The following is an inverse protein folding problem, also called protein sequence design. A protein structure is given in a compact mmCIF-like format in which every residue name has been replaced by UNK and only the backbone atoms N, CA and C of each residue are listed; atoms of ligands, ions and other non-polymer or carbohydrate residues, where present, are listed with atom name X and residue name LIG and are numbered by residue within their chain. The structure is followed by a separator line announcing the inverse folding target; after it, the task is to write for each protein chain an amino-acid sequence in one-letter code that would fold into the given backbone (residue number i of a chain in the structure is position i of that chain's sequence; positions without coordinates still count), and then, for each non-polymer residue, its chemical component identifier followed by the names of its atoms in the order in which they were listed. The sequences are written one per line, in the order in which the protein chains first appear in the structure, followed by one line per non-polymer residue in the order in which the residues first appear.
data_IF_445762813827
#
_entry.id   IF_445762813827
#
_cell.length_a   1.000
_cell.length_b   1.000
_cell.length_c   1.000
_cell.angle_alpha   90.00
_cell.angle_beta   90.00
_cell.angle_gamma   90.00
#
_symmetry.space_group_name_H-M   'P 1'
#
loop_
_entity.id
_entity.type
_entity.pdbx_description
1 polymer ?
#
# COMPACT_ATOMS: atom_id res chain seq x y z
N UNK A 1 8.94 3.76 35.46
CA UNK A 1 8.69 4.47 35.03
C UNK A 1 8.57 5.50 33.56
N UNK A 2 7.85 5.48 32.74
CA UNK A 2 7.61 6.11 31.58
C UNK A 2 8.70 6.84 30.99
N UNK A 3 9.54 6.60 30.69
CA UNK A 3 11.26 7.36 30.03
C UNK A 3 10.36 7.93 28.79
N UNK A 4 10.87 9.05 28.47
CA UNK A 4 10.33 9.63 27.34
C UNK A 4 11.54 9.17 26.13
N UNK A 5 13.12 9.12 26.53
CA UNK A 5 14.04 8.69 25.96
C UNK A 5 14.00 7.43 24.69
N UNK A 6 13.07 6.69 25.72
CA UNK A 6 12.86 5.22 24.81
C UNK A 6 11.94 5.16 24.00
N UNK A 7 10.74 6.09 24.15
CA UNK A 7 9.86 6.47 22.55
C UNK A 7 10.38 6.99 21.87
N UNK A 8 11.34 8.26 22.18
CA UNK A 8 12.35 9.01 20.95
C UNK A 8 13.13 8.20 20.25
N UNK A 9 13.54 7.18 21.19
CA UNK A 9 14.78 5.91 20.14
C UNK A 9 13.64 4.95 19.75
N UNK A 10 12.75 4.29 19.87
CA UNK A 10 11.75 3.97 19.43
C UNK A 10 11.39 4.13 17.69
N UNK A 11 11.12 5.36 18.24
CA UNK A 11 10.54 6.25 16.91
C UNK A 11 11.70 6.40 15.85
N UNK A 12 12.83 6.96 16.24
CA UNK A 12 13.95 7.32 15.32
C UNK A 12 14.43 5.64 15.09
N UNK A 13 14.44 5.07 15.33
CA UNK A 13 14.76 3.40 14.94
C UNK A 13 13.76 3.02 13.63
N UNK A 14 12.53 3.03 13.86
CA UNK A 14 11.36 2.97 13.03
C UNK A 14 11.72 4.18 11.60
N UNK A 15 11.92 5.36 12.20
CA UNK A 15 12.50 6.00 10.81
C UNK A 15 13.67 5.97 10.16
N UNK A 16 14.65 5.14 10.79
CA UNK A 16 15.97 4.60 10.10
C UNK A 16 15.73 3.99 9.56
N UNK A 17 14.84 2.49 10.05
CA UNK A 17 14.62 1.62 9.22
C UNK A 17 13.50 1.85 7.62
N UNK A 18 12.52 2.26 8.20
CA UNK A 18 12.06 3.21 6.86
C UNK A 18 12.72 3.22 5.93
N UNK A 19 14.05 4.52 6.32
CA UNK A 19 14.91 5.63 5.47
C UNK A 19 15.58 4.52 4.46
N UNK A 20 15.97 3.12 4.86
CA UNK A 20 17.22 2.54 5.07
C UNK A 20 16.02 1.22 3.47
N UNK A 21 14.72 0.61 4.20
CA UNK A 21 14.36 -0.02 3.29
C UNK A 21 13.67 0.56 2.22
N UNK A 22 13.29 2.05 2.02
CA UNK A 22 13.09 2.51 0.47
C UNK A 22 13.70 3.76 -0.26
N UNK A 23 15.09 3.81 0.36
CA UNK A 23 16.19 4.74 0.20
C UNK A 23 17.26 3.74 -0.25
N UNK A 24 17.82 2.39 0.10
CA UNK A 24 18.69 1.79 -0.30
C UNK A 24 18.65 0.90 -1.13
N UNK A 25 18.83 0.62 -2.43
CA UNK A 25 18.43 0.31 -3.90
C UNK A 25 19.31 -1.16 -3.58
N UNK A 26 20.30 -1.14 -2.64
CA UNK A 26 21.58 -2.29 -2.74
C UNK A 26 20.46 -3.37 -1.49
N UNK A 27 19.21 -2.92 -1.02
CA UNK A 27 18.62 -4.34 -0.48
C UNK A 27 17.97 -4.42 -1.07
N UNK A 28 17.82 -4.92 -2.16
CA UNK A 28 17.14 -5.59 -3.61
C UNK A 28 18.21 -6.40 -3.82
N UNK A 29 20.05 -6.22 -3.82
CA UNK A 29 20.71 -7.15 -3.73
C UNK A 29 20.99 -8.05 -3.20
N UNK A 30 20.79 -7.59 -1.79
CA UNK A 30 21.65 -8.60 -0.44
C UNK A 30 21.35 -10.06 -0.52
N UNK A 31 20.34 -10.52 -1.26
CA UNK A 31 20.35 -11.90 -1.33
C UNK A 31 19.57 -12.59 -1.91
N UNK A 32 20.30 -13.40 -3.27
CA UNK A 32 19.57 -14.44 -3.54
C UNK A 32 18.04 -14.59 -3.49
N UNK A 33 17.33 -14.62 -4.58
CA UNK A 33 16.19 -15.24 -4.43
C UNK A 33 15.72 -16.29 -3.95
N UNK A 34 15.18 -16.69 -2.87
CA UNK A 34 14.65 -17.75 -2.28
C UNK A 34 13.55 -18.79 -3.27
N UNK A 35 13.81 -20.01 -2.71
CA UNK A 35 13.35 -21.02 -4.12
C UNK A 35 11.28 -20.77 -3.58
N UNK A 36 11.10 -20.73 -2.66
CA UNK A 36 9.57 -20.15 -2.29
C UNK A 36 9.42 -18.78 -2.73
N UNK A 37 8.04 -18.52 -3.56
CA UNK A 37 7.60 -17.72 -4.24
C UNK A 37 6.71 -16.58 -3.21
N UNK A 38 6.68 -16.89 -2.00
CA UNK A 38 5.61 -16.11 -0.74
C UNK A 38 6.13 -16.16 0.67
N UNK A 39 7.15 -16.81 0.71
CA UNK A 39 8.30 -16.61 1.73
C UNK A 39 9.52 -16.28 1.70
N UNK A 40 9.68 -14.69 1.05
CA UNK A 40 10.76 -14.38 0.62
C UNK A 40 11.11 -13.21 1.79
N UNK A 41 12.52 -13.31 2.03
CA UNK A 41 13.15 -11.93 2.69
C UNK A 41 12.68 -10.70 2.51
N UNK A 42 12.22 -10.26 1.80
CA UNK A 42 11.66 -9.38 1.58
C UNK A 42 10.06 -8.92 2.26
N UNK A 43 9.36 -10.02 2.43
CA UNK A 43 7.73 -9.85 3.05
C UNK A 43 8.22 -9.90 4.50
N UNK A 44 9.49 -10.50 5.17
CA UNK A 44 9.97 -10.52 6.27
C UNK A 44 9.90 -9.39 7.23
N UNK A 45 10.95 -8.41 6.03
CA UNK A 45 11.91 -7.70 6.32
C UNK A 45 11.04 -6.44 6.63
N UNK A 46 10.09 -5.94 5.10
CA UNK A 46 9.27 -5.03 4.98
C UNK A 46 8.34 -5.61 5.48
N UNK A 47 7.51 -6.24 6.01
CA UNK A 47 6.24 -6.53 6.70
C UNK A 47 6.60 -6.48 7.77
N UNK A 48 7.44 -7.22 8.94
CA UNK A 48 7.52 -6.61 10.11
C UNK A 48 7.62 -5.30 10.76
N UNK A 49 8.54 -4.63 9.77
CA UNK A 49 8.79 -2.49 9.91
C UNK A 49 7.41 -2.47 9.65
N UNK A 50 6.42 -2.57 8.60
CA UNK A 50 5.27 -2.32 8.79
C UNK A 50 4.24 -2.61 9.83
N UNK A 51 4.10 -3.52 10.05
CA UNK A 51 3.39 -4.15 11.20
C UNK A 51 4.35 -3.41 12.65
N UNK A 52 5.29 -2.95 12.93
CA UNK A 52 5.65 -2.72 13.73
C UNK A 52 5.64 -0.65 13.92
N UNK A 53 5.51 -0.47 12.87
CA UNK A 53 4.86 1.28 12.72
C UNK A 53 3.44 1.38 12.74
N UNK A 54 2.89 0.33 12.26
CA UNK A 54 1.10 0.16 13.04
C UNK A 54 1.14 0.06 14.24
N UNK A 55 1.78 -1.07 14.95
CA UNK A 55 1.35 -1.22 16.14
C UNK A 55 2.21 0.23 17.29
N UNK A 56 3.26 0.82 16.66
CA UNK A 56 4.00 1.87 17.33
C UNK A 56 2.49 2.88 17.64
N UNK A 57 1.63 3.30 16.26
CA UNK A 57 1.39 3.74 16.17
C UNK A 57 -0.04 3.72 16.65
N UNK A 58 -0.32 2.54 17.24
CA UNK A 58 -1.65 2.00 18.13
C UNK A 58 -1.17 2.08 19.60
N UNK A 59 0.12 1.98 20.21
CA UNK A 59 1.02 2.31 21.40
C UNK A 59 1.07 3.69 21.65
N UNK A 60 1.20 4.49 20.49
CA UNK A 60 1.15 5.95 20.90
C UNK A 60 -0.36 6.30 20.73
N UNK A 61 -1.12 5.76 20.97
CA UNK A 61 -2.39 6.20 20.91
C UNK A 61 -2.72 7.50 22.40
N UNK A 62 -3.66 8.07 21.94
CA UNK A 62 -3.75 8.86 23.34
C UNK A 62 -4.01 8.45 24.54
N UNK A 63 -3.59 8.91 25.71
CA UNK A 63 -2.56 10.30 25.75
C UNK A 63 -1.34 10.39 25.17
N UNK A 64 -0.67 8.91 25.26
CA UNK A 64 0.79 9.10 24.75
C UNK A 64 1.52 9.25 23.17
N UNK A 65 0.09 10.19 22.50
CA UNK A 65 0.15 10.72 21.07
C UNK A 65 1.34 11.67 21.15
N UNK A 66 1.80 12.30 21.82
CA UNK A 66 2.73 13.98 21.81
C UNK A 66 4.04 12.88 22.29
N UNK A 67 4.81 13.28 20.89
CA UNK A 67 6.52 12.86 20.85
C UNK A 67 7.22 14.13 20.72
N UNK A 68 8.06 14.64 20.99
CA UNK A 68 8.36 16.17 20.91
C UNK A 68 7.35 17.22 20.80
N UNK A 69 6.08 17.15 21.70
CA UNK A 69 5.52 17.95 21.06
C UNK A 69 4.43 17.75 19.86
N UNK A 70 4.40 16.85 18.85
CA UNK A 70 3.46 16.53 18.01
C UNK A 70 3.00 15.48 17.44
N UNK A 71 1.90 15.02 17.65
CA UNK A 71 1.00 13.75 16.75
C UNK A 71 1.85 12.79 15.95
N UNK A 72 2.82 11.95 16.90
CA UNK A 72 3.71 10.85 16.07
C UNK A 72 2.47 9.81 15.12
N UNK A 73 1.25 9.58 15.88
CA UNK A 73 0.51 8.12 15.04
C UNK A 73 -0.04 8.98 13.46
N UNK A 74 -0.28 9.72 13.42
CA UNK A 74 -0.95 9.84 11.91
C UNK A 74 0.28 9.60 10.89
N UNK A 75 1.48 10.34 11.25
CA UNK A 75 2.61 10.04 10.58
C UNK A 75 3.00 8.48 10.21
N UNK A 76 3.30 7.90 11.31
CA UNK A 76 3.86 6.20 11.97
C UNK A 76 2.43 5.51 11.07
N UNK A 77 1.46 6.03 11.20
CA UNK A 77 0.61 4.96 9.99
C UNK A 77 0.59 5.53 8.62
N UNK A 78 0.87 6.42 8.37
CA UNK A 78 1.47 6.89 6.70
C UNK A 78 2.44 6.05 6.39
N UNK A 79 3.83 6.39 7.28
CA UNK A 79 5.14 5.46 6.70
C UNK A 79 4.33 4.21 6.46
N UNK A 80 3.81 3.59 7.41
CA UNK A 80 3.50 2.04 7.29
C UNK A 80 2.76 1.55 6.28
N UNK A 81 1.32 2.40 5.59
CA UNK A 81 1.54 2.23 4.26
C UNK A 81 1.97 2.57 3.10
N UNK A 82 2.75 3.36 3.33
CA UNK A 82 3.67 3.56 1.95
C UNK A 82 4.60 2.17 2.01
N UNK A 83 5.14 1.76 3.48
CA UNK A 83 6.03 0.43 3.15
C UNK A 83 5.34 -0.40 2.73
N UNK A 84 3.80 -0.92 3.24
CA UNK A 84 2.73 -1.70 2.51
C UNK A 84 2.86 -1.54 1.16
N UNK A 85 2.61 -0.56 0.36
CA UNK A 85 2.63 -0.69 -0.84
C UNK A 85 3.99 -1.06 -1.36
N UNK A 86 4.82 -0.72 -0.86
CA UNK A 86 6.27 -0.61 -1.57
C UNK A 86 6.44 -1.88 -1.66
N UNK A 87 6.00 -2.95 -0.34
CA UNK A 87 6.45 -4.23 -0.08
C UNK A 87 4.75 -4.70 -0.90
N UNK A 88 4.09 -4.56 -1.43
CA UNK A 88 3.24 -5.02 -2.39
C UNK A 88 3.73 -5.08 -3.57
N UNK A 89 4.45 -3.83 -4.34
CA UNK A 89 5.39 -3.94 -5.49
C UNK A 89 6.48 -4.42 -5.63
N UNK A 90 7.30 -4.55 -4.76
CA UNK A 90 8.17 -5.83 -4.36
C UNK A 90 7.91 -7.35 -4.68
N UNK A 91 6.55 -8.00 -3.86
CA UNK A 91 6.80 -9.37 -4.05
C UNK A 91 5.65 -9.55 -5.47
N UNK A 92 5.36 -8.57 -6.53
CA UNK A 92 4.85 -8.86 -7.46
C UNK A 92 6.00 -8.57 -8.81
N UNK A 93 6.75 -7.74 -8.19
CA UNK A 93 8.28 -7.55 -8.93
C UNK A 93 8.77 -8.83 -8.70
N UNK A 94 9.27 -9.67 -7.49
CA UNK A 94 9.56 -10.94 -7.30
C UNK A 94 9.07 -12.31 -7.76
N UNK A 95 7.83 -12.32 -7.73
CA UNK A 95 7.15 -13.40 -8.00
C UNK A 95 7.30 -13.77 -10.13
N UNK A 96 7.27 -12.06 -10.26
CA UNK A 96 7.23 -12.32 -11.93
C UNK A 96 9.00 -12.55 -12.29
N UNK A 97 9.75 -12.31 -11.60
CA UNK A 97 11.18 -12.70 -11.97
C UNK A 97 11.75 -14.47 -12.07
N UNK A 98 12.02 -14.74 -12.74
CA UNK A 98 12.43 -15.81 -12.73
C UNK A 98 13.72 -16.52 -12.03
N UNK A 99 13.22 -17.67 -10.84
CA UNK A 99 14.39 -18.17 -10.28
C UNK A 99 15.62 -18.31 -10.47
N UNK A 100 16.92 -17.44 -9.83
CA UNK A 100 18.53 -17.82 -10.17
C UNK A 100 18.77 -16.77 -11.18
N UNK A 101 18.00 -15.86 -11.76
CA UNK A 101 18.12 -14.61 -12.43
C UNK A 101 18.64 -13.64 -12.26
N UNK A 102 20.07 -13.19 -11.73
CA UNK A 102 20.37 -11.64 -11.56
C UNK A 102 20.21 -10.58 -12.16
N UNK A 103 19.42 -10.74 -13.95
CA UNK A 103 19.19 -9.70 -14.54
C UNK A 103 17.64 -9.48 -14.98
N UNK A 104 17.04 -8.46 -14.86
CA UNK A 104 15.84 -8.14 -15.15
C UNK A 104 15.56 -8.38 -16.95
N UNK A 105 15.53 -9.41 -17.39
CA UNK A 105 15.62 -9.76 -18.84
C UNK A 105 14.11 -9.23 -19.26
N UNK A 106 14.07 -8.27 -20.06
CA UNK A 106 13.04 -7.43 -21.00
C UNK A 106 12.88 -8.09 -22.25
N UNK A 107 12.10 -8.79 -22.16
CA UNK A 107 11.27 -9.29 -23.32
C UNK A 107 9.97 -9.29 -23.77
N UNK A 108 10.29 -8.29 -24.46
CA UNK A 108 9.40 -7.98 -24.91
C UNK A 108 7.98 -8.40 -26.17
N UNK A 109 7.87 -9.29 -25.41
CA UNK A 109 6.78 -10.31 -25.87
C UNK A 109 5.64 -11.00 -24.24
N UNK A 110 6.20 -11.26 -23.27
CA UNK A 110 6.06 -11.95 -22.18
C UNK A 110 5.68 -10.94 -20.61
N UNK A 111 5.09 -10.40 -20.51
CA UNK A 111 4.71 -9.75 -19.12
C UNK A 111 3.01 -9.17 -18.63
N UNK A 112 2.25 -9.13 -19.72
CA UNK A 112 0.89 -8.86 -19.54
C UNK A 112 0.47 -9.43 -18.14
N UNK A 113 0.39 -10.24 -17.82
CA UNK A 113 0.53 -10.52 -16.95
C UNK A 113 1.00 -10.12 -15.64
N UNK A 114 2.06 -9.81 -15.73
CA UNK A 114 2.89 -8.42 -14.58
C UNK A 114 1.89 -7.13 -14.47
N UNK A 115 1.60 -6.84 -15.46
CA UNK A 115 1.04 -5.29 -15.54
C UNK A 115 -0.05 -5.55 -14.99
N UNK A 116 -0.78 -6.41 -15.35
CA UNK A 116 -2.66 -6.54 -15.15
C UNK A 116 -1.85 -7.14 -13.28
N UNK A 117 -1.55 -7.46 -12.98
CA UNK A 117 -0.82 -8.02 -11.30
C UNK A 117 -0.94 -6.59 -10.35
N UNK A 118 -0.44 -5.46 -11.27
CA UNK A 118 0.21 -4.97 -10.60
C UNK A 118 -1.05 -3.58 -10.68
N UNK A 119 -1.70 -3.91 -11.72
CA UNK A 119 -3.24 -2.76 -12.16
C UNK A 119 -4.12 -3.50 -10.86
N UNK A 120 -4.32 -4.70 -10.78
CA UNK A 120 -5.11 -5.41 -9.88
C UNK A 120 -4.72 -5.30 -8.57
N UNK A 121 -3.56 -5.45 -7.95
CA UNK A 121 -2.93 -5.08 -6.49
C UNK A 121 -3.21 -3.82 -6.33
N UNK A 122 -3.10 -2.64 -6.76
CA UNK A 122 -2.84 -1.66 -6.52
C UNK A 122 -5.03 -1.03 -6.74
N UNK A 123 -5.06 -1.05 -7.38
CA UNK A 123 -7.18 -1.62 -7.31
C UNK A 123 -7.09 -1.85 -5.75
N UNK A 124 -6.71 -3.45 -5.77
CA UNK A 124 -7.20 -3.89 -4.15
C UNK A 124 -6.69 -3.07 -3.21
N UNK A 125 -5.38 -2.85 -3.41
CA UNK A 125 -4.83 -2.11 -2.08
C UNK A 125 -5.25 -0.60 -1.58
N UNK A 126 -5.72 -0.03 -2.56
CA UNK A 126 -7.03 1.64 -3.11
C UNK A 126 -7.86 1.30 -2.49
N UNK A 127 -8.40 0.31 -2.60
CA UNK A 127 -10.29 -0.48 -1.80
C UNK A 127 -9.78 -0.68 -0.55
N UNK A 128 -8.66 -1.20 -0.18
CA UNK A 128 -8.46 -1.59 1.42
C UNK A 128 -8.40 -0.43 2.65
N UNK A 129 -7.39 0.23 1.74
CA UNK A 129 -7.16 1.37 2.19
C UNK A 129 -8.34 2.77 2.24
N UNK A 130 -9.13 2.25 1.17
CA UNK A 130 -10.23 3.53 1.33
C UNK A 130 -11.59 2.72 2.65
N UNK A 131 -11.23 1.42 2.99
CA UNK A 131 -11.82 0.90 4.00
C UNK A 131 -11.67 1.27 5.37
N UNK A 132 -9.99 1.14 5.41
CA UNK A 132 -9.48 1.61 6.25
C UNK A 132 -9.69 2.74 6.69
N UNK A 133 -9.85 4.01 5.61
CA UNK A 133 -9.77 5.63 5.72
C UNK A 133 -11.03 5.91 6.64
N UNK A 134 -12.36 4.46 5.92
CA UNK A 134 -13.77 5.02 6.16
C UNK A 134 -13.78 4.65 7.46
N UNK A 135 -13.32 4.01 8.12
CA UNK A 135 -13.05 2.87 9.71
C UNK A 135 -12.69 3.88 10.80
N UNK A 136 -11.48 4.11 10.23
CA UNK A 136 -10.60 4.92 11.19
C UNK A 136 -11.01 6.46 11.23
N UNK A 137 -11.60 7.02 10.31
CA UNK A 137 -12.67 8.49 9.88
C UNK A 137 -11.33 9.23 9.52
N UNK A 138 -10.44 9.19 8.89
CA UNK A 138 -9.37 9.39 8.60
C UNK A 138 -9.55 10.27 6.70
N UNK A 139 -9.45 11.37 7.00
CA UNK A 139 -9.48 12.23 5.46
C UNK A 139 -8.35 12.23 4.44
N UNK A 140 -7.41 11.90 5.10
CA UNK A 140 -5.94 11.94 4.45
C UNK A 140 -5.80 10.20 3.60
N UNK A 141 -6.09 9.19 4.83
CA UNK A 141 -6.69 8.21 4.01
C UNK A 141 -7.56 7.80 2.77
N UNK A 142 -8.91 8.47 2.76
CA UNK A 142 -9.60 8.24 2.08
C UNK A 142 -9.08 9.44 0.19
N UNK A 143 -8.66 10.45 0.49
CA UNK A 143 -8.26 10.96 -0.31
C UNK A 143 -6.72 10.43 -1.33
N UNK A 144 -5.91 9.59 -0.43
CA UNK A 144 -4.62 8.75 -0.70
C UNK A 144 -5.40 7.63 -1.21
N UNK A 145 -6.60 7.25 -1.25
CA UNK A 145 -7.30 5.98 -1.44
C UNK A 145 -7.65 6.38 -2.92
N UNK A 146 -8.60 7.45 -3.14
CA UNK A 146 -9.08 7.86 -4.37
C UNK A 146 -8.68 8.45 -5.17
N UNK A 147 -6.70 9.01 -4.60
CA UNK A 147 -6.72 9.17 -5.80
C UNK A 147 -5.77 8.11 -6.45
N UNK A 148 -5.18 7.24 -5.53
CA UNK A 148 -4.81 5.96 -6.23
C UNK A 148 -5.52 5.03 -6.80
N UNK A 149 -6.85 4.93 -6.54
CA UNK A 149 -7.59 4.21 -7.92
C UNK A 149 -8.08 5.01 -8.67
N UNK A 150 -7.90 6.54 -8.62
CA UNK A 150 -7.97 6.94 -9.62
C UNK A 150 -6.60 6.91 -10.51
N UNK A 151 -5.53 6.82 -9.74
CA UNK A 151 -4.50 6.75 -11.15
C UNK A 151 -4.34 5.25 -11.16
N UNK A 152 -4.88 4.32 -10.95
CA UNK A 152 -4.69 3.04 -11.78
C UNK A 152 -5.87 2.59 -12.67
N UNK A 153 -7.10 3.57 -12.53
CA UNK A 153 -7.89 3.97 -13.49
C UNK A 153 -7.28 4.01 -14.92
N UNK A 154 -6.95 5.33 -14.66
CA UNK A 154 -6.36 6.14 -15.67
C UNK A 154 -5.23 5.28 -16.17
N UNK A 155 -4.56 4.75 -15.24
CA UNK A 155 -3.49 3.43 -15.87
C UNK A 155 -4.05 2.32 -16.76
N UNK A 156 -4.80 1.53 -16.03
CA UNK A 156 -5.68 0.51 -16.69
C UNK A 156 -6.07 1.24 -17.92
N UNK A 157 -7.01 2.59 -18.35
CA UNK A 157 -7.66 2.54 -19.66
C UNK A 157 -6.34 3.46 -20.40
N UNK A 158 -5.64 3.11 -20.00
CA UNK A 158 -4.32 4.31 -21.45
C UNK A 158 -3.44 2.76 -21.90
N UNK A 159 -2.96 2.25 -20.66
CA UNK A 159 -1.92 1.00 -21.02
C UNK A 159 -3.17 0.00 -21.30
N UNK A 160 -3.54 -0.40 -20.79
CA UNK A 160 -4.38 -2.09 -20.58
C UNK A 160 -5.40 -2.27 -21.88
N UNK A 161 -6.31 -1.02 -22.24
CA UNK A 161 -6.87 -1.07 -23.20
C UNK A 161 -6.28 -1.14 -24.69
N UNK A 162 -5.05 -0.32 -24.48
CA UNK A 162 -4.46 0.05 -25.82
C UNK A 162 -3.37 -2.04 -26.39
N UNK A 163 -3.39 -2.37 -25.19
CA UNK A 163 -2.32 -3.76 -25.47
C UNK A 163 -3.71 -5.18 -25.84
N UNK A 164 -4.70 -4.76 -25.09
CA UNK A 164 -5.81 -5.81 -25.18
C UNK A 164 -6.89 -6.23 -26.30
N UNK A 165 -7.05 -7.55 -26.49
CA UNK A 165 -8.01 -8.10 -27.90
C UNK A 165 -9.07 -7.28 -27.18
N UNK A 166 -9.99 -7.02 -28.58
CA UNK A 166 -11.31 -6.42 -28.73
C UNK A 166 -12.30 -7.23 -26.97
N UNK A 167 -12.34 -8.44 -26.80
CA UNK A 167 -13.11 -8.88 -25.85
C UNK A 167 -12.52 -8.56 -24.31
N UNK A 168 -11.48 -8.45 -24.17
CA UNK A 168 -10.75 -8.29 -23.04
C UNK A 168 -10.88 -7.23 -22.48
N UNK A 169 -11.15 -6.22 -22.96
CA UNK A 169 -11.36 -4.36 -22.99
C UNK A 169 -12.66 -4.43 -22.33
N UNK A 170 -13.66 -5.17 -22.99
CA UNK A 170 -15.15 -5.33 -22.94
C UNK A 170 -15.24 -5.59 -21.02
N UNK A 171 -14.24 -6.59 -21.09
CA UNK A 171 -14.24 -7.21 -19.22
C UNK A 171 -13.64 -6.50 -18.56
N UNK A 172 -12.62 -5.95 -18.77
CA UNK A 172 -11.98 -5.10 -18.02
C UNK A 172 -12.80 -3.52 -17.66
N UNK A 173 -13.75 -3.18 -18.83
CA UNK A 173 -14.63 -1.95 -18.39
C UNK A 173 -15.42 -2.45 -17.24
N UNK A 174 -15.84 -3.64 -17.50
CA UNK A 174 -16.78 -3.96 -16.87
C UNK A 174 -16.10 -4.20 -15.15
N UNK A 175 -15.34 -4.90 -14.65
CA UNK A 175 -14.48 -4.96 -13.78
C UNK A 175 -14.41 -3.56 -12.92
N UNK A 176 -13.80 -2.36 -13.66
CA UNK A 176 -13.38 -1.17 -13.75
C UNK A 176 -14.75 -0.57 -12.99
N UNK A 177 -15.74 -0.26 -14.09
CA UNK A 177 -17.14 -0.17 -13.49
C UNK A 177 -17.48 -0.55 -11.71
N UNK A 178 -17.66 -1.89 -11.69
CA UNK A 178 -18.02 -2.60 -10.34
C UNK A 178 -16.91 -2.22 -9.34
N UNK A 179 -15.52 -1.88 -9.42
CA UNK A 179 -14.83 -1.34 -8.68
C UNK A 179 -15.16 -0.30 -8.09
N UNK A 180 -15.38 1.50 -9.24
CA UNK A 180 -15.84 2.74 -9.41
C UNK A 180 -17.40 2.43 -8.32
N UNK A 181 -18.41 1.54 -8.69
CA UNK A 181 -19.41 1.72 -8.37
C UNK A 181 -19.22 1.16 -6.16
N UNK A 182 -18.37 0.22 -6.31
CA UNK A 182 -18.39 -0.40 -4.88
C UNK A 182 -17.64 0.54 -3.89
N UNK A 183 -16.52 1.76 -4.84
CA UNK A 183 -15.77 2.46 -4.28
C UNK A 183 -16.83 4.00 -3.82
N UNK A 184 -18.04 4.08 -4.75
CA UNK A 184 -18.93 5.09 -4.70
C UNK A 184 -19.62 4.81 -3.60
N UNK A 185 -20.61 3.66 -3.54
CA UNK A 185 -21.05 3.04 -2.17
C UNK A 185 -20.46 3.06 -1.06
N UNK A 186 -19.47 2.81 -0.82
CA UNK A 186 -18.22 2.98 0.51
C UNK A 186 -18.06 4.24 0.65
N UNK A 187 -17.97 5.71 -0.31
CA UNK A 187 -17.86 6.54 -0.21
C UNK A 187 -19.39 7.40 0.53
N UNK A 188 -20.66 7.15 -0.48
CA UNK A 188 -22.11 7.25 -0.35
C UNK A 188 -22.05 6.88 1.42
N UNK A 189 -22.06 5.44 1.46
CA UNK A 189 -22.05 5.32 2.88
C UNK A 189 -21.56 5.97 4.16
N UNK A 190 -20.31 6.49 4.39
CA UNK A 190 -20.01 7.22 4.88
C UNK A 190 -20.53 8.41 5.14
N UNK A 191 -20.53 9.49 3.68
CA UNK A 191 -21.61 10.67 3.76
C UNK A 191 -22.73 10.48 4.40
N UNK A 192 -23.83 9.45 4.32
CA UNK A 192 -25.03 9.70 4.95
C UNK A 192 -25.14 9.20 6.28
N UNK A 193 -24.09 8.56 6.86
CA UNK A 193 -23.90 8.49 8.19
C UNK A 193 -23.08 9.53 8.84
N UNK A 194 -22.53 10.74 8.56
CA UNK A 194 -22.56 12.13 8.72
C UNK A 194 -23.41 12.89 8.90
N UNK A 195 -24.44 12.95 8.17
CA UNK A 195 -25.90 13.96 8.09
C UNK A 195 -26.58 13.60 9.46
N UNK A 196 -26.36 11.71 9.55
CA UNK A 196 -27.36 11.31 10.71
C UNK A 196 -26.80 11.73 11.84
N UNK A 197 -25.48 11.86 12.06
CA UNK A 197 -24.90 12.54 13.64
C UNK A 197 -24.89 14.09 13.59
N UNK A 198 -25.45 14.63 12.60
CA UNK A 198 -25.44 16.40 12.68
C UNK A 198 -26.50 17.05 13.43
N UNK A 199 -27.44 15.73 13.56
CA UNK A 199 -29.28 16.37 13.29
C UNK A 199 -29.58 15.81 15.16
N UNK A 200 -28.47 15.34 16.09
CA UNK A 200 -28.88 15.09 17.12
C UNK A 200 -28.26 16.23 18.26
#
# INVERSE_FOLDING_TARGET
MPHPGLRIAGIALLLISFARLVFNPAVLEYHPRAATPIFNWYLYTYGIVSICLFVAARLLAPPRNLVLNKNAPPLLNSLGTILAFVLLNIEIADYFTKPGAYELTFHFSGNFARDMSYSIAWALFALLLLIAGIRKRSKAARYASLALLGFVLLKLFFHDLSQLQQLYRIAALIVVAIIAILASFLYQRFLGQTEKSGTQ
#
